data_IF_740592258122
#
_entry.id   IF_740592258122
#
_cell.length_a   1.000
_cell.length_b   1.000
_cell.length_c   1.000
_cell.angle_alpha   90.00
_cell.angle_beta   90.00
_cell.angle_gamma   90.00
#
_symmetry.space_group_name_H-M   'P 1'
#
loop_
_entity.id
_entity.type
_entity.pdbx_description
1 polymer ?
#
# COMPACT_ATOMS: atom_id res chain seq x y z
N UNK A 1 19.29 -25.92 -8.94
CA UNK A 1 19.83 -24.62 -9.75
C UNK A 1 18.34 -23.27 -9.83
N UNK A 2 19.14 -22.52 -8.63
CA UNK A 2 18.10 -21.33 -7.90
C UNK A 2 18.49 -19.86 -9.39
N UNK A 3 17.22 -20.08 -10.03
CA UNK A 3 17.17 -18.64 -11.46
C UNK A 3 16.63 -17.26 -10.02
N UNK A 4 17.91 -16.80 -9.61
CA UNK A 4 17.33 -15.46 -9.03
C UNK A 4 17.50 -14.35 -10.56
N UNK A 5 15.75 -14.33 -10.42
CA UNK A 5 15.45 -13.33 -11.48
C UNK A 5 16.34 -12.12 -10.77
N UNK A 6 16.95 -11.22 -11.24
CA UNK A 6 17.05 -9.93 -10.61
C UNK A 6 15.98 -9.10 -11.69
N UNK A 7 15.18 -8.55 -10.94
CA UNK A 7 14.00 -7.12 -11.21
C UNK A 7 14.98 -6.19 -10.31
N UNK A 8 15.26 -5.08 -11.92
CA UNK A 8 15.62 -3.66 -11.02
C UNK A 8 14.36 -3.14 -10.80
N UNK A 9 14.06 -2.36 -10.24
CA UNK A 9 13.28 -1.50 -9.86
C UNK A 9 12.14 -0.87 -10.61
N UNK A 10 11.91 -1.47 -11.57
CA UNK A 10 11.51 -1.06 -12.96
C UNK A 10 9.82 -0.68 -13.01
N UNK A 11 9.07 -0.94 -11.67
CA UNK A 11 7.90 0.11 -11.58
C UNK A 11 8.11 1.21 -11.16
N UNK A 12 7.28 2.12 -11.91
CA UNK A 12 7.32 3.53 -11.40
C UNK A 12 6.70 3.61 -10.15
N UNK A 13 6.85 4.07 -8.66
CA UNK A 13 6.38 4.46 -7.18
C UNK A 13 6.18 6.37 -7.26
N UNK A 14 5.17 6.15 -7.00
CA UNK A 14 4.54 7.23 -6.44
C UNK A 14 4.72 7.68 -4.83
N UNK A 15 5.61 8.59 -4.61
CA UNK A 15 5.08 9.10 -3.60
C UNK A 15 5.00 10.78 -2.96
N UNK A 16 4.03 10.44 -2.46
CA UNK A 16 2.84 11.63 -2.21
C UNK A 16 3.76 12.35 -0.68
N UNK A 17 3.78 14.06 -1.29
CA UNK A 17 4.29 14.74 -0.10
C UNK A 17 2.98 15.21 0.49
N UNK A 18 2.86 15.89 1.63
CA UNK A 18 1.83 16.20 2.35
C UNK A 18 2.22 17.47 2.77
N UNK A 19 1.38 18.85 2.28
CA UNK A 19 1.58 20.06 2.37
C UNK A 19 0.76 20.62 4.05
N UNK A 20 1.00 21.28 5.00
CA UNK A 20 0.71 21.83 5.55
C UNK A 20 -0.26 22.92 5.63
N UNK A 21 -1.07 23.41 6.61
CA UNK A 21 -2.06 24.61 5.99
C UNK A 21 -1.03 25.87 6.44
N UNK A 22 -1.49 26.26 4.98
CA UNK A 22 -0.72 27.60 4.43
C UNK A 22 -0.76 29.22 5.52
N UNK A 23 -1.20 28.92 6.57
CA UNK A 23 -1.26 30.40 7.47
C UNK A 23 -0.60 29.92 8.73
N UNK A 24 -0.16 28.68 8.81
CA UNK A 24 1.18 28.97 9.53
C UNK A 24 2.74 29.90 9.04
N UNK A 25 2.75 30.98 10.12
CA UNK A 25 4.01 31.84 9.42
C UNK A 25 4.71 30.69 9.92
N UNK A 26 5.29 29.86 9.32
CA UNK A 26 6.70 28.78 9.59
C UNK A 26 7.81 29.89 8.98
N UNK A 27 8.67 30.24 9.94
CA UNK A 27 9.61 31.27 9.92
C UNK A 27 10.65 30.85 8.66
N UNK A 28 10.99 31.83 8.08
CA UNK A 28 11.43 31.37 6.41
C UNK A 28 12.77 30.81 6.38
N UNK A 29 13.50 30.41 7.45
CA UNK A 29 14.83 29.80 7.28
C UNK A 29 15.25 28.30 7.87
N UNK A 30 14.09 27.65 7.92
CA UNK A 30 14.91 26.34 8.75
C UNK A 30 14.22 25.04 7.47
N UNK A 31 14.81 24.25 7.17
CA UNK A 31 14.60 23.20 6.22
C UNK A 31 13.77 21.76 7.54
N UNK A 32 12.40 21.20 7.07
CA UNK A 32 11.90 21.02 7.69
C UNK A 32 12.05 19.36 7.90
N UNK A 33 12.20 18.31 8.76
CA UNK A 33 12.66 16.95 8.76
C UNK A 33 11.83 16.33 8.02
N UNK A 34 12.48 15.22 7.19
CA UNK A 34 11.40 14.86 6.30
C UNK A 34 11.42 13.40 7.47
N UNK A 35 9.72 12.92 7.17
CA UNK A 35 9.49 11.19 7.36
C UNK A 35 8.50 10.66 6.59
N UNK A 36 8.54 9.31 6.69
CA UNK A 36 8.58 8.76 5.53
C UNK A 36 7.48 7.37 6.15
N UNK A 37 5.99 7.22 5.83
CA UNK A 37 4.98 6.72 6.57
C UNK A 37 5.21 5.71 5.09
N UNK A 38 4.77 3.70 5.36
CA UNK A 38 4.36 3.41 4.46
C UNK A 38 3.07 2.29 4.85
N UNK A 39 2.16 2.41 4.09
CA UNK A 39 0.92 1.91 4.49
C UNK A 39 0.96 -0.01 3.99
N UNK A 40 0.10 -0.85 4.87
CA UNK A 40 -0.31 -2.17 4.99
C UNK A 40 -0.38 -2.83 3.79
N UNK A 41 -0.27 -4.16 3.75
CA UNK A 41 -1.32 -4.90 3.25
C UNK A 41 -3.04 -4.69 2.38
N UNK A 42 -2.34 -4.53 0.78
CA UNK A 42 -4.12 -4.40 0.23
C UNK A 42 -4.55 -2.26 0.35
N UNK A 43 -3.60 -1.62 1.18
CA UNK A 43 -3.84 -0.30 1.30
C UNK A 43 -2.93 0.49 0.58
N UNK A 44 -3.07 1.73 0.49
CA UNK A 44 -2.30 2.40 -0.46
C UNK A 44 -2.05 3.96 0.55
N UNK A 45 -1.16 4.90 0.23
CA UNK A 45 -1.05 6.03 0.74
C UNK A 45 -2.33 7.07 1.75
N UNK A 46 -3.60 6.60 1.02
CA UNK A 46 -4.74 7.14 1.54
C UNK A 46 -5.02 6.91 2.28
N UNK A 47 -4.78 5.62 3.26
CA UNK A 47 -5.00 4.69 4.77
C UNK A 47 -4.52 5.90 5.90
N UNK A 48 -3.39 6.90 5.64
CA UNK A 48 -3.02 7.99 6.53
C UNK A 48 -3.90 9.08 6.57
N UNK A 49 -4.51 9.28 5.76
CA UNK A 49 -4.84 10.44 5.41
C UNK A 49 -6.95 10.39 5.67
N UNK A 50 -7.30 9.36 5.38
CA UNK A 50 -8.50 9.25 5.96
C UNK A 50 -9.11 9.60 6.45
N UNK A 51 -8.74 10.13 7.77
CA UNK A 51 -9.89 10.52 8.85
C UNK A 51 -9.29 11.94 8.90
N UNK A 52 -10.05 12.84 9.55
CA UNK A 52 -10.20 14.20 10.26
C UNK A 52 -8.10 14.72 9.92
N UNK A 53 -8.07 15.61 9.56
CA UNK A 53 -6.97 16.69 9.88
C UNK A 53 -6.23 16.69 11.42
N UNK A 54 -7.03 16.08 12.10
CA UNK A 54 -6.71 16.24 13.63
C UNK A 54 -6.65 14.97 14.15
N UNK A 55 -6.97 14.09 13.37
CA UNK A 55 -7.11 12.97 13.59
C UNK A 55 -6.06 12.00 12.74
N UNK A 56 -5.63 12.36 12.13
CA UNK A 56 -4.60 12.01 10.66
C UNK A 56 -2.99 11.69 10.76
N UNK A 57 -2.78 11.36 11.12
CA UNK A 57 -1.06 11.20 11.57
C UNK A 57 -0.13 11.91 10.31
N UNK A 58 -0.57 12.22 9.11
CA UNK A 58 0.45 12.85 8.46
C UNK A 58 0.48 14.82 8.56
N UNK A 59 -1.37 14.70 8.81
CA UNK A 59 -1.56 15.88 8.97
C UNK A 59 -1.16 16.48 10.65
N UNK A 60 -1.03 15.52 11.33
CA UNK A 60 -0.78 16.04 12.60
C UNK A 60 0.97 16.58 12.64
N UNK A 61 1.27 15.18 12.15
CA UNK A 61 2.68 15.58 11.60
C UNK A 61 3.48 17.07 11.15
N UNK A 62 2.63 17.04 9.94
CA UNK A 62 2.44 18.48 9.10
C UNK A 62 2.21 19.82 10.10
N UNK A 63 1.31 19.47 11.07
CA UNK A 63 1.50 21.30 11.93
C UNK A 63 2.33 20.93 12.60
N UNK A 64 3.02 19.84 13.06
CA UNK A 64 4.05 20.02 13.80
C UNK A 64 5.72 20.57 13.60
N UNK A 65 5.44 20.60 12.29
CA UNK A 65 6.64 21.16 11.53
C UNK A 65 7.38 20.29 10.89
N UNK A 66 6.97 18.68 10.40
CA UNK A 66 7.83 17.34 9.58
C UNK A 66 7.39 18.17 8.27
N UNK A 67 8.53 17.36 7.29
CA UNK A 67 8.10 17.37 5.95
C UNK A 67 7.61 15.70 6.02
N UNK A 68 5.96 15.61 5.54
CA UNK A 68 5.45 13.89 5.80
C UNK A 68 5.71 13.86 4.12
N UNK A 69 5.75 12.54 3.97
CA UNK A 69 6.16 11.50 2.56
C UNK A 69 5.48 10.72 3.05
N UNK A 70 4.46 9.83 2.20
CA UNK A 70 4.00 8.92 2.08
C UNK A 70 4.24 7.95 0.81
N UNK A 71 4.64 6.53 1.10
CA UNK A 71 5.01 5.56 0.31
C UNK A 71 3.32 5.20 -0.07
N UNK A 72 3.86 4.75 -1.52
CA UNK A 72 3.07 3.26 -2.34
C UNK A 72 3.17 2.37 -3.06
N UNK A 73 2.90 1.10 -3.08
CA UNK A 73 3.65 0.04 -2.93
C UNK A 73 3.36 -0.48 -4.40
N UNK A 74 4.25 -0.64 -5.00
CA UNK A 74 4.35 -1.57 -6.25
C UNK A 74 2.41 -2.51 -6.42
N UNK A 75 1.96 -2.41 -7.89
CA UNK A 75 0.78 -2.75 -7.93
C UNK A 75 -0.84 -2.01 -7.20
N UNK A 76 -0.54 -0.79 -6.28
CA UNK A 76 -1.90 -0.26 -5.85
C UNK A 76 -2.28 0.93 -6.25
N UNK A 77 -3.29 1.53 -6.32
CA UNK A 77 -4.05 1.99 -7.11
C UNK A 77 -3.15 3.47 -7.73
N UNK A 78 -1.90 3.79 -6.73
CA UNK A 78 -0.77 5.15 -7.54
C UNK A 78 0.68 4.53 -8.24
N UNK A 79 0.54 3.08 -8.01
CA UNK A 79 1.93 2.41 -8.37
C UNK A 79 1.83 1.59 -9.16
N UNK A 80 0.95 1.47 -10.32
CA UNK A 80 0.43 0.87 -11.25
C UNK A 80 1.22 1.09 -12.78
N UNK A 81 2.48 1.68 -12.78
CA UNK A 81 2.99 2.11 -14.12
C UNK A 81 4.74 1.06 -13.51
N UNK A 82 4.79 1.41 -15.41
CA UNK A 82 6.55 0.44 -15.56
C UNK A 82 6.75 0.50 -16.51
N UNK A 83 8.00 0.40 -16.64
CA UNK A 83 8.73 1.30 -17.69
C UNK A 83 8.89 0.03 -19.01
N UNK A 84 8.58 -0.92 -19.26
CA UNK A 84 8.18 -1.58 -20.27
C UNK A 84 7.35 -2.86 -20.11
N UNK A 85 6.66 -3.34 -19.02
CA UNK A 85 5.42 -4.59 -18.74
C UNK A 85 4.26 -2.98 -18.59
N UNK A 86 3.36 -3.80 -19.23
CA UNK A 86 2.19 -3.30 -18.95
C UNK A 86 1.05 -4.06 -17.83
N UNK A 87 0.34 -3.33 -17.05
CA UNK A 87 -0.78 -3.99 -16.33
C UNK A 87 -1.38 -5.45 -16.54
N UNK A 88 -1.48 -5.22 -18.06
CA UNK A 88 -2.26 -6.48 -18.48
C UNK A 88 -0.91 -7.46 -18.88
N UNK A 89 -0.15 -7.69 -18.77
CA UNK A 89 0.59 -8.23 -18.59
C UNK A 89 1.17 -9.10 -17.68
N UNK A 90 1.54 -11.19 -17.66
CA UNK A 90 1.45 -11.65 -16.31
C UNK A 90 2.92 -11.27 -15.83
N UNK A 91 3.52 -10.93 -16.18
CA UNK A 91 5.25 -10.32 -15.63
C UNK A 91 5.17 -9.29 -14.30
N UNK A 92 4.36 -8.30 -15.14
CA UNK A 92 3.79 -7.34 -14.36
C UNK A 92 3.73 -7.20 -12.80
N UNK A 93 2.79 -8.12 -12.48
CA UNK A 93 2.09 -8.56 -11.40
C UNK A 93 3.08 -10.10 -10.54
N UNK A 94 3.99 -10.41 -11.20
CA UNK A 94 5.04 -11.40 -11.03
C UNK A 94 6.18 -10.79 -9.51
N UNK A 95 5.62 -10.66 -8.86
CA UNK A 95 6.14 -9.73 -7.29
C UNK A 95 5.63 -10.23 -5.89
N UNK A 96 6.32 -10.32 -5.04
CA UNK A 96 5.97 -10.20 -3.40
C UNK A 96 6.39 -9.00 -2.91
N UNK A 97 5.75 -9.34 -1.47
CA UNK A 97 6.29 -8.45 -0.65
C UNK A 97 7.82 -8.39 -0.50
N UNK A 98 8.57 -9.17 -1.01
CA UNK A 98 10.10 -9.28 -1.24
C UNK A 98 10.33 -8.07 -1.98
N UNK A 99 9.81 -8.27 -3.15
CA UNK A 99 10.57 -7.25 -4.26
C UNK A 99 9.97 -5.43 -3.43
N UNK A 100 9.03 -5.29 -2.43
CA UNK A 100 8.91 -4.45 -2.08
C UNK A 100 9.56 -3.52 -0.78
N UNK A 101 10.03 -4.99 -0.37
CA UNK A 101 11.28 -4.55 0.84
C UNK A 101 13.03 -4.42 0.01
N UNK A 102 12.69 -5.07 -1.06
CA UNK A 102 14.71 -4.96 -1.64
C UNK A 102 14.56 -3.99 -2.63
N UNK A 103 13.25 -3.35 -3.16
CA UNK A 103 13.47 -2.60 -4.36
C UNK A 103 12.66 -1.11 -4.26
N UNK A 104 11.35 -1.57 -3.38
CA UNK A 104 10.55 -0.39 -3.23
C UNK A 104 10.69 0.92 -2.17
N UNK A 105 11.08 0.04 -1.28
CA UNK A 105 11.57 0.61 -0.04
C UNK A 105 12.71 1.75 0.09
N UNK A 106 13.79 0.88 -0.56
CA UNK A 106 15.18 1.54 -0.77
C UNK A 106 15.16 2.50 -1.90
N UNK A 107 14.46 2.40 -2.71
CA UNK A 107 14.13 3.57 -3.95
C UNK A 107 13.18 4.88 -3.52
N UNK A 108 12.26 4.48 -2.88
CA UNK A 108 11.08 5.54 -2.12
C UNK A 108 12.37 6.36 -0.79
N UNK A 109 12.96 5.78 -0.08
CA UNK A 109 14.53 6.23 0.53
C UNK A 109 15.54 6.94 0.08
N UNK A 110 15.52 6.87 -1.30
CA UNK A 110 17.04 7.30 -2.31
C UNK A 110 15.88 9.09 -2.50
N UNK A 111 15.07 8.52 -2.95
CA UNK A 111 14.12 10.09 -3.86
C UNK A 111 14.16 10.77 -2.83
N UNK A 112 13.40 10.38 -1.23
CA UNK A 112 13.12 11.56 -0.62
C UNK A 112 14.26 12.24 0.04
N UNK A 113 15.50 11.35 0.85
CA UNK A 113 16.63 11.90 1.10
C UNK A 113 17.44 12.52 -0.20
N UNK A 114 17.38 12.20 -1.34
CA UNK A 114 18.12 13.16 -2.45
C UNK A 114 17.24 14.32 -2.65
N UNK A 115 16.25 14.34 -2.57
CA UNK A 115 15.03 15.29 -2.36
C UNK A 115 15.34 16.30 -1.51
N UNK A 116 15.49 15.85 -0.60
CA UNK A 116 15.33 17.02 0.72
C UNK A 116 16.76 16.64 1.30
N UNK A 117 17.77 16.76 1.49
CA UNK A 117 19.12 16.23 1.05
C UNK A 117 18.87 16.45 2.50
N UNK A 118 18.83 15.02 3.26
CA UNK A 118 18.92 14.91 4.59
C UNK A 118 19.69 13.28 4.20
N UNK A 119 20.76 13.21 5.20
CA UNK A 119 21.15 11.75 5.39
C UNK A 119 20.45 10.85 6.12
N UNK A 120 19.71 11.30 6.60
CA UNK A 120 18.58 10.18 7.10
C UNK A 120 17.42 10.82 7.69
N UNK A 121 16.08 9.86 7.57
CA UNK A 121 15.29 9.87 8.31
C UNK A 121 13.99 8.97 9.01
N UNK A 122 13.36 9.01 9.44
CA UNK A 122 12.75 8.29 10.32
C UNK A 122 11.70 7.56 9.62
N UNK A 123 11.44 5.86 9.74
CA UNK A 123 10.30 5.22 8.80
C UNK A 123 8.79 4.94 9.61
N UNK A 124 8.02 5.37 9.28
CA UNK A 124 7.58 4.67 10.06
C UNK A 124 6.20 3.55 9.32
N UNK A 125 6.06 2.70 9.85
CA UNK A 125 5.27 1.42 9.20
C UNK A 125 4.15 1.22 9.82
N UNK A 126 3.19 0.82 8.91
CA UNK A 126 1.85 0.17 9.20
C UNK A 126 1.62 -1.66 8.97
N UNK A 127 1.98 -2.64 9.49
CA UNK A 127 1.08 -3.87 9.38
C UNK A 127 2.42 -4.25 8.11
N UNK A 128 1.64 -5.08 6.82
CA UNK A 128 2.70 -5.24 5.90
C UNK A 128 4.22 -4.27 5.97
N UNK A 129 3.91 -2.82 6.27
CA UNK A 129 4.56 -1.89 5.95
C UNK A 129 5.60 -1.88 7.45
N UNK A 130 5.80 -2.50 8.35
CA UNK A 130 6.93 -2.93 9.16
C UNK A 130 7.86 -4.22 8.70
N UNK A 131 7.04 -5.04 8.06
CA UNK A 131 7.46 -6.02 7.69
C UNK A 131 8.95 -5.65 6.83
N UNK A 132 8.03 -4.97 5.57
CA UNK A 132 9.12 -4.36 4.67
C UNK A 132 10.42 -3.91 5.21
N UNK A 133 10.21 -2.68 5.87
CA UNK A 133 11.69 -2.40 6.78
C UNK A 133 12.25 -3.40 7.64
N UNK A 134 11.63 -4.72 8.37
CA UNK A 134 12.60 -5.26 8.37
C UNK A 134 13.11 -6.46 7.80
N UNK A 135 12.18 -6.30 6.52
CA UNK A 135 13.34 -7.78 5.89
C UNK A 135 14.06 -6.68 5.10
N UNK A 136 14.05 -5.62 4.77
CA UNK A 136 15.07 -4.85 3.93
C UNK A 136 16.05 -4.26 4.62
N UNK A 137 16.03 -4.65 6.38
CA UNK A 137 17.58 -4.25 7.30
C UNK A 137 17.89 -5.31 7.80
N UNK A 138 17.23 -6.60 7.47
CA UNK A 138 17.77 -8.09 7.70
C UNK A 138 18.54 -8.15 6.91
N UNK A 139 18.60 -7.85 5.32
CA UNK A 139 19.15 -8.27 4.41
C UNK A 139 20.59 -7.03 3.53
N UNK A 140 20.28 -6.05 4.51
CA UNK A 140 20.99 -4.86 3.58
C UNK A 140 21.05 -3.80 5.04
N UNK A 141 22.41 -3.31 5.28
CA UNK A 141 22.23 -2.33 6.49
C UNK A 141 21.60 -1.18 5.31
N UNK A 142 20.84 -0.21 5.78
CA UNK A 142 20.63 0.89 5.19
C UNK A 142 20.65 2.17 6.25
N UNK A 143 22.17 2.73 6.14
CA UNK A 143 22.46 4.31 7.14
C UNK A 143 21.17 5.58 6.83
N UNK A 144 20.27 5.22 5.67
CA UNK A 144 19.31 6.38 5.44
C UNK A 144 18.06 6.38 6.22
N UNK A 145 17.84 5.17 7.48
CA UNK A 145 16.88 4.76 8.28
C UNK A 145 17.19 5.38 9.03
N UNK A 146 16.63 6.39 10.15
CA UNK A 146 17.33 6.65 11.45
C UNK A 146 16.87 5.94 12.52
N UNK A 147 15.28 5.40 12.94
CA UNK A 147 14.53 4.92 13.37
C UNK A 147 13.26 4.32 13.12
N UNK A 148 12.86 3.80 13.21
CA UNK A 148 11.55 2.47 12.48
C UNK A 148 10.48 2.50 14.00
N UNK A 149 9.23 3.58 13.84
CA UNK A 149 8.12 3.13 14.56
C UNK A 149 7.53 2.25 13.55
N UNK A 150 6.78 0.81 14.33
CA UNK A 150 6.31 -0.16 13.82
C UNK A 150 4.60 -0.09 14.33
N UNK A 151 3.57 -0.05 13.72
CA UNK A 151 2.12 -0.11 14.10
C UNK A 151 1.62 -1.27 13.60
N UNK A 152 1.48 -1.85 14.83
CA UNK A 152 0.73 -3.28 13.99
C UNK A 152 1.95 -3.92 13.68
N UNK A 153 3.20 -4.37 13.94
CA UNK A 153 4.43 -4.64 13.47
C UNK A 153 3.75 -6.19 13.10
N UNK A 154 4.47 -6.75 11.93
CA UNK A 154 4.41 -8.09 11.21
C UNK A 154 5.79 -8.62 11.01
N UNK A 155 5.52 -10.14 11.33
CA UNK A 155 6.85 -10.38 11.63
C UNK A 155 6.68 -12.27 11.13
N UNK A 156 6.14 -13.02 12.05
CA UNK A 156 5.18 -13.76 11.68
C UNK A 156 4.38 -13.97 12.18
N UNK A 157 3.23 -15.00 11.03
CA UNK A 157 2.21 -14.91 11.12
C UNK A 157 1.60 -16.40 11.22
N UNK A 158 2.55 -17.19 12.13
CA UNK A 158 2.23 -18.78 12.62
C UNK A 158 1.17 -18.74 13.57
N UNK A 159 1.13 -17.86 14.21
CA UNK A 159 0.25 -17.41 15.01
C UNK A 159 -0.98 -16.40 15.26
N UNK A 160 -1.20 -16.08 13.84
CA UNK A 160 -2.67 -15.34 13.57
C UNK A 160 -3.82 -16.42 13.86
N UNK A 161 -4.62 -15.43 14.56
CA UNK A 161 -6.30 -15.97 14.95
C UNK A 161 -7.43 -15.53 13.48
N UNK A 162 -6.84 -14.36 13.09
CA UNK A 162 -7.09 -13.49 11.56
C UNK A 162 -7.93 -15.27 10.45
N UNK A 163 -8.70 -15.32 10.13
CA UNK A 163 -9.24 -16.41 9.23
C UNK A 163 -8.40 -16.46 8.09
N UNK A 164 -7.05 -15.26 8.38
CA UNK A 164 -6.22 -15.33 6.53
C UNK A 164 -5.12 -16.76 7.01
N UNK A 165 -5.59 -17.24 8.02
CA UNK A 165 -4.70 -18.83 8.73
C UNK A 165 -5.21 -19.79 8.11
N UNK A 166 -6.54 -19.66 7.07
CA UNK A 166 -7.22 -20.80 6.77
C UNK A 166 -7.19 -20.46 5.39
N UNK A 167 -6.34 -19.73 4.70
CA UNK A 167 -6.06 -19.39 3.24
C UNK A 167 -4.74 -19.69 3.47
N UNK A 168 -3.69 -19.45 4.46
CA UNK A 168 -2.12 -20.15 4.28
C UNK A 168 -2.30 -21.71 3.50
N UNK A 169 -2.65 -22.60 3.79
CA UNK A 169 -2.70 -23.92 3.54
C UNK A 169 -2.91 -23.95 1.80
N UNK A 170 -3.75 -23.02 1.34
CA UNK A 170 -4.38 -23.58 0.06
C UNK A 170 -3.58 -22.51 -0.63
N UNK A 171 -2.92 -21.65 -0.30
CA UNK A 171 -2.37 -20.31 -0.60
C UNK A 171 -1.82 -20.42 -2.21
N UNK A 172 -1.29 -21.64 -1.99
CA UNK A 172 -0.03 -22.06 -3.47
C UNK A 172 -1.42 -22.54 -4.62
N UNK A 173 -2.38 -23.05 -3.87
CA UNK A 173 -3.54 -23.82 -5.05
C UNK A 173 -4.10 -22.55 -5.51
N UNK A 174 -4.57 -21.50 -4.94
CA UNK A 174 -5.36 -19.96 -5.18
C UNK A 174 -4.39 -19.46 -6.09
N UNK A 175 -3.19 -19.02 -5.77
CA UNK A 175 -2.20 -18.87 -6.91
C UNK A 175 -1.75 -19.50 -8.25
N UNK A 176 -1.89 -20.93 -7.97
CA UNK A 176 -2.36 -21.73 -9.51
C UNK A 176 -3.09 -21.58 -9.88
N UNK A 177 -4.95 -21.81 -8.98
CA UNK A 177 -5.76 -21.71 -9.92
C UNK A 177 -5.93 -19.76 -10.75
N UNK A 178 -5.54 -19.01 -9.60
CA UNK A 178 -5.45 -17.52 -10.49
C UNK A 178 -4.53 -17.31 -11.36
N UNK A 179 -3.49 -17.95 -11.61
CA UNK A 179 -2.74 -17.86 -12.84
C UNK A 179 -3.08 -18.28 -13.81
N UNK A 180 -3.80 -19.97 -13.78
CA UNK A 180 -4.81 -20.50 -14.94
C UNK A 180 -5.98 -19.55 -15.32
N UNK A 181 -6.42 -18.96 -14.70
CA UNK A 181 -7.71 -17.86 -15.03
C UNK A 181 -7.31 -16.73 -15.30
N UNK A 182 -5.71 -16.53 -15.64
CA UNK A 182 -5.13 -15.40 -15.75
C UNK A 182 -5.97 -13.70 -14.97
N UNK A 183 -5.95 -14.49 -13.64
CA UNK A 183 -6.19 -13.27 -12.59
C UNK A 183 -5.03 -12.72 -12.19
N UNK A 184 -4.51 -12.13 -12.72
CA UNK A 184 -3.51 -11.33 -12.44
C UNK A 184 -3.03 -10.28 -11.45
N UNK A 185 -4.07 -9.78 -10.79
CA UNK A 185 -3.96 -8.97 -9.47
C UNK A 185 -5.27 -9.48 -8.52
N UNK A 186 -4.89 -9.59 -7.16
CA UNK A 186 -5.79 -9.88 -5.98
C UNK A 186 -6.88 -8.94 -5.72
N UNK A 187 -7.95 -9.34 -6.33
CA UNK A 187 -9.26 -8.26 -6.28
C UNK A 187 -9.30 -7.21 -7.03
N UNK A 188 -9.28 -7.54 -8.72
CA UNK A 188 -9.25 -6.28 -8.85
C UNK A 188 -10.79 -5.63 -8.92
N UNK A 189 -10.84 -4.09 -9.07
CA UNK A 189 -11.74 -3.16 -8.52
C UNK A 189 -12.80 -3.72 -10.18
N UNK A 190 -13.22 -4.65 -10.43
CA UNK A 190 -13.87 -4.59 -11.57
C UNK A 190 -15.55 -4.54 -11.17
N UNK A 191 -16.12 -4.02 -12.65
CA UNK A 191 -17.61 -4.09 -12.05
C UNK A 191 -18.39 -5.34 -11.79
N UNK A 192 -17.54 -6.66 -12.04
CA UNK A 192 -18.38 -8.20 -11.49
C UNK A 192 -17.75 -8.34 -9.78
N UNK A 193 -16.78 -7.69 -9.32
CA UNK A 193 -16.48 -7.44 -8.13
C UNK A 193 -17.31 -6.79 -6.94
N UNK A 194 -17.51 -5.23 -8.13
CA UNK A 194 -18.29 -4.56 -7.69
C UNK A 194 -20.07 -4.98 -7.76
N UNK A 195 -20.50 -5.38 -8.46
CA UNK A 195 -21.64 -6.11 -8.53
C UNK A 195 -21.84 -7.00 -7.52
N UNK A 196 -21.03 -7.98 -7.18
CA UNK A 196 -21.17 -8.87 -6.30
C UNK A 196 -21.23 -8.16 -4.92
N UNK A 197 -20.26 -7.58 -4.84
CA UNK A 197 -19.89 -6.69 -3.72
C UNK A 197 -21.64 -6.11 -3.46
N UNK A 198 -21.84 -5.24 -3.94
CA UNK A 198 -24.04 -4.32 -4.28
C UNK A 198 -24.42 -5.38 -4.18
N UNK A 199 -24.51 -6.12 -4.66
CA UNK A 199 -25.88 -7.71 -4.63
C UNK A 199 -26.04 -8.44 -3.38
N UNK A 200 -24.73 -8.04 -3.12
CA UNK A 200 -24.93 -9.52 -1.64
C UNK A 200 -24.59 -8.49 -0.20
N UNK A 201 -24.46 -6.91 -0.59
CA UNK A 201 -24.34 -5.97 0.62
C UNK A 201 -25.58 -4.98 0.99
N UNK A 202 -26.73 -5.28 -0.14
CA UNK A 202 -27.15 -4.91 0.05
C UNK A 202 -29.02 -5.54 0.79
N UNK A 203 -28.80 -6.54 1.39
CA UNK A 203 -29.70 -7.57 2.10
C UNK A 203 -29.58 -8.13 3.45
N UNK A 204 -29.65 -7.33 4.75
CA UNK A 204 -30.00 -8.04 5.91
C UNK A 204 -28.86 -8.43 6.57
N UNK A 205 -29.31 -8.25 8.22
CA UNK A 205 -28.70 -8.25 9.07
C UNK A 205 -28.56 -9.35 9.63
N UNK A 206 -27.89 -10.94 9.49
CA UNK A 206 -26.39 -11.08 10.19
C UNK A 206 -25.52 -11.60 9.31
N UNK A 207 -25.30 -10.78 7.99
CA UNK A 207 -24.24 -11.18 6.82
C UNK A 207 -23.46 -10.40 6.79
N UNK A 208 -23.33 -8.88 7.48
CA UNK A 208 -22.68 -7.41 7.43
C UNK A 208 -21.06 -8.19 7.80
N UNK A 209 -20.71 -9.55 8.49
CA UNK A 209 -19.72 -10.01 8.64
C UNK A 209 -18.98 -10.30 6.87
N UNK A 210 -19.91 -10.69 6.28
CA UNK A 210 -19.39 -10.94 4.69
C UNK A 210 -19.34 -9.93 3.79
N UNK A 211 -20.37 -8.98 4.19
CA UNK A 211 -19.60 -8.20 3.63
C UNK A 211 -19.06 -6.74 4.37
N UNK A 212 -18.22 -7.11 5.40
CA UNK A 212 -16.43 -6.24 6.05
C UNK A 212 -15.91 -6.53 5.09
N UNK A 213 -15.31 -5.37 4.74
CA UNK A 213 -13.59 -4.96 3.61
C UNK A 213 -12.79 -6.21 3.78
N UNK A 214 -12.35 -6.90 2.65
CA UNK A 214 -11.08 -7.86 2.76
C UNK A 214 -10.04 -7.30 3.66
N UNK A 215 -10.03 -6.33 3.99
CA UNK A 215 -9.25 -5.39 4.84
C UNK A 215 -9.61 -5.94 6.75
N UNK A 216 -10.92 -5.60 6.48
CA UNK A 216 -11.59 -6.00 8.07
C UNK A 216 -11.30 -7.54 8.25
N UNK A 217 -11.57 -8.45 7.46
CA UNK A 217 -11.51 -10.10 7.53
C UNK A 217 -10.22 -10.58 7.86
N UNK A 218 -8.96 -9.45 7.04
CA UNK A 218 -7.58 -9.97 6.90
C UNK A 218 -7.09 -9.67 8.01
N UNK A 219 -7.34 -8.27 8.57
CA UNK A 219 -6.62 -7.20 9.80
C UNK A 219 -7.31 -6.97 10.94
N UNK A 220 -8.94 -7.54 11.35
CA UNK A 220 -9.40 -7.30 11.91
C UNK A 220 -9.44 -6.24 12.76
N UNK A 221 -10.72 -5.60 12.93
CA UNK A 221 -11.62 -4.37 13.43
C UNK A 221 -12.51 -4.36 14.52
N UNK A 222 -12.13 -3.12 15.23
CA UNK A 222 -12.98 -2.99 16.69
C UNK A 222 -13.89 -1.61 16.63
N UNK A 223 -15.43 -2.22 16.04
CA UNK A 223 -16.64 -1.51 16.27
C UNK A 223 -16.24 -0.35 17.05
N UNK A 224 -16.06 -0.55 18.44
CA UNK A 224 -15.90 0.87 19.09
C UNK A 224 -14.88 1.85 18.92
N UNK A 225 -13.65 1.67 18.23
CA UNK A 225 -12.64 2.85 18.04
C UNK A 225 -13.08 3.36 16.21
N UNK A 226 -14.20 2.86 15.56
CA UNK A 226 -13.82 2.81 14.54
C UNK A 226 -15.27 4.08 14.06
N UNK A 227 -15.07 4.99 13.40
CA UNK A 227 -15.57 6.04 12.86
C UNK A 227 -16.97 5.43 11.35
N UNK A 228 -17.87 4.87 11.82
CA UNK A 228 -18.82 3.98 11.05
C UNK A 228 -19.46 5.12 9.68
N UNK A 229 -19.17 6.19 10.27
CA UNK A 229 -19.98 7.31 8.64
C UNK A 229 -18.35 7.47 7.81
N UNK A 230 -17.47 7.42 8.14
CA UNK A 230 -16.02 7.84 7.66
C UNK A 230 -15.67 7.06 6.64
N UNK A 231 -15.42 5.85 7.10
CA UNK A 231 -15.23 4.12 6.85
C UNK A 231 -15.67 3.75 5.49
N UNK A 232 -17.19 3.92 5.15
CA UNK A 232 -17.49 4.00 4.17
C UNK A 232 -17.04 4.07 2.75
N UNK A 233 -16.62 6.00 2.87
CA UNK A 233 -16.10 6.53 1.93
C UNK A 233 -14.72 6.07 1.95
N UNK A 234 -13.68 5.64 2.60
CA UNK A 234 -12.31 5.08 2.55
C UNK A 234 -12.39 4.25 2.17
N UNK A 235 -12.89 3.19 2.00
CA UNK A 235 -13.14 1.70 1.62
C UNK A 235 -13.19 1.79 -0.06
N UNK A 236 -14.38 2.85 -0.75
CA UNK A 236 -14.19 3.00 -1.79
C UNK A 236 -13.04 3.67 -2.94
N UNK A 237 -12.39 4.77 -2.18
CA UNK A 237 -11.06 5.23 -2.46
C UNK A 237 -9.98 4.16 -2.48
N UNK A 238 -9.94 3.50 -1.50
CA UNK A 238 -8.24 2.51 -1.52
C UNK A 238 -8.93 1.30 -2.51
N UNK A 239 -10.11 0.86 -2.91
CA UNK A 239 -10.57 0.33 -4.04
C UNK A 239 -11.14 0.79 -4.89
N UNK A 240 -10.14 2.22 -5.38
CA UNK A 240 -10.39 2.51 -6.73
C UNK A 240 -9.59 2.26 -8.08
N UNK A 241 -9.20 1.15 -8.00
CA UNK A 241 -8.21 0.50 -9.10
C UNK A 241 -8.84 0.64 -10.14
N UNK A 242 -8.46 1.90 -11.41
CA UNK A 242 -8.93 2.12 -12.71
C UNK A 242 -10.09 1.46 -13.40
N UNK A 243 -11.07 2.01 -13.80
CA UNK A 243 -12.38 1.44 -14.91
C UNK A 243 -12.48 1.32 -16.43
N UNK A 244 -11.30 1.12 -16.78
CA UNK A 244 -10.89 1.30 -17.91
C UNK A 244 -9.18 0.22 -18.07
N UNK A 245 -9.40 -0.80 -18.38
CA UNK A 245 -8.59 -2.02 -19.03
C UNK A 245 -9.02 -2.69 -19.83
N UNK A 246 -9.11 -2.14 -21.17
CA UNK A 246 -9.74 -3.10 -22.32
C UNK A 246 -9.34 -4.42 -22.19
N UNK A 247 -10.57 -5.21 -22.62
CA UNK A 247 -10.11 -6.95 -22.66
C UNK A 247 -8.74 -7.80 -23.66
N UNK A 248 -8.58 -6.67 -24.37
CA UNK A 248 -7.56 -7.05 -24.73
C UNK A 248 -6.42 -5.78 -25.29
N UNK A 249 -4.73 -6.31 -24.66
CA UNK A 249 -3.77 -5.63 -24.62
C UNK A 249 -3.71 -4.99 -25.99
N UNK A 250 -4.23 -3.90 -26.61
CA UNK A 250 -3.99 -3.60 -27.62
C UNK A 250 -2.59 -3.08 -27.55
N UNK A 251 -1.55 -2.92 -28.84
CA UNK A 251 -0.80 -2.32 -29.27
C UNK A 251 -1.21 -1.02 -30.06
N UNK A 252 -1.24 -0.11 -28.90
CA UNK A 252 -1.57 1.39 -29.49
C UNK A 252 -2.17 2.46 -28.01
N UNK A 253 -1.19 2.78 -26.70
CA UNK A 253 -1.33 4.12 -26.37
C UNK A 253 -0.06 4.83 -26.09
N UNK A 254 0.80 4.96 -27.13
CA UNK A 254 1.58 6.00 -27.24
C UNK A 254 1.68 6.77 -28.72
N UNK A 255 0.70 8.06 -28.45
CA UNK A 255 0.32 9.39 -29.53
C UNK A 255 -0.76 10.04 -28.77
N UNK A 256 -0.32 11.09 -28.09
CA UNK A 256 -0.54 12.28 -28.12
C UNK A 256 -1.01 12.98 -26.98
#
# INVERSE_FOLDING_TARGET
MTEQSTFPSDIAQTTTRVNGRKNQTVSNSTSRPPVFLQHGLLCDSTSWVSNLPNQSLPFILSNAGYDVWLGNSRGNTYSKAHITLKPCQREFWAWSWDEMALYDLPANLEFVVSHTHVEKLPYIGHSQGTLMAFTHLSVTPDSRISEIIAMGPVFNVSHLISPIKFLSPISNDLALAFKILGVNEFLPNSWVFKFLADTVCVRTDPLDVLCSDILFILAGFDYSQLNMKHEKYVVYSSADACFWCPPFCSHDYLSS
#
